data_IF_577941266687
#
_entry.id   IF_577941266687
#
_cell.length_a   1.000
_cell.length_b   1.000
_cell.length_c   1.000
_cell.angle_alpha   90.00
_cell.angle_beta   90.00
_cell.angle_gamma   90.00
#
_symmetry.space_group_name_H-M   'P 1'
#
loop_
_entity.id
_entity.type
_entity.pdbx_description
1 polymer ?
#
# COMPACT_ATOMS: atom_id res chain seq x y z
N UNK A 1 30.31 5.95 -10.94
CA UNK A 1 30.55 6.62 -9.90
C UNK A 1 28.69 5.81 -8.91
N UNK A 2 29.27 5.06 -7.96
CA UNK A 2 28.01 4.36 -7.18
C UNK A 2 28.07 5.58 -5.77
N UNK A 3 26.45 6.11 -6.25
CA UNK A 3 26.19 7.04 -5.07
C UNK A 3 25.20 6.16 -4.33
N UNK A 4 25.67 5.26 -3.39
CA UNK A 4 25.00 4.34 -2.28
C UNK A 4 24.61 5.25 -1.39
N UNK A 5 24.13 6.54 -1.36
CA UNK A 5 23.47 6.94 -0.51
C UNK A 5 22.90 5.94 0.97
N UNK A 6 23.58 5.92 1.69
CA UNK A 6 23.32 4.99 3.13
C UNK A 6 22.60 6.07 3.89
N UNK A 7 21.07 6.17 3.42
CA UNK A 7 20.57 6.82 4.79
C UNK A 7 20.35 5.66 5.98
N UNK A 8 20.48 6.18 6.59
CA UNK A 8 20.31 5.67 8.07
C UNK A 8 18.91 5.40 8.54
N UNK A 9 19.42 3.94 8.22
CA UNK A 9 17.93 2.88 8.53
C UNK A 9 17.66 2.50 10.02
N UNK A 10 16.65 3.28 9.98
CA UNK A 10 15.52 3.13 11.65
C UNK A 10 15.61 1.34 11.42
N UNK A 11 15.67 0.55 12.49
CA UNK A 11 15.49 -0.96 12.84
C UNK A 11 14.01 -1.20 11.83
N UNK A 12 13.61 -2.04 10.86
CA UNK A 12 13.22 -1.82 10.38
C UNK A 12 12.04 -2.88 11.35
N UNK A 13 10.58 -3.42 11.50
CA UNK A 13 10.39 -4.37 11.72
C UNK A 13 10.05 -5.18 10.65
N UNK A 14 10.66 -5.64 9.93
CA UNK A 14 10.88 -6.36 8.64
C UNK A 14 11.82 -7.01 9.10
N UNK A 15 11.74 -8.48 9.19
CA UNK A 15 12.71 -10.03 8.79
C UNK A 15 13.48 -9.65 8.13
N UNK A 16 15.18 -9.78 8.16
CA UNK A 16 16.08 -9.33 7.55
C UNK A 16 16.05 -10.19 6.14
N UNK A 17 15.89 -10.99 5.52
CA UNK A 17 15.53 -12.40 5.08
C UNK A 17 14.35 -12.09 3.82
N UNK A 18 13.49 -11.73 4.37
CA UNK A 18 12.15 -10.78 3.97
C UNK A 18 12.73 -9.58 2.89
N UNK A 19 13.09 -8.30 3.95
CA UNK A 19 13.74 -7.35 3.76
C UNK A 19 14.50 -7.65 2.18
N UNK A 20 15.95 -8.49 2.48
CA UNK A 20 16.53 -8.79 1.55
C UNK A 20 16.04 -9.22 0.05
N UNK A 21 14.81 -10.37 0.03
CA UNK A 21 13.96 -10.89 -0.96
C UNK A 21 13.42 -9.79 -1.45
N UNK A 22 12.68 -8.87 -0.80
CA UNK A 22 12.24 -7.34 -1.65
C UNK A 22 13.36 -6.87 -1.99
N UNK A 23 14.32 -6.69 -1.83
CA UNK A 23 15.61 -6.04 -2.24
C UNK A 23 15.68 -6.31 -3.51
N UNK A 24 16.25 -7.69 -3.88
CA UNK A 24 16.37 -8.40 -5.22
C UNK A 24 15.17 -8.19 -6.24
N UNK A 25 13.79 -8.25 -5.38
CA UNK A 25 13.08 -8.79 -6.64
C UNK A 25 12.71 -7.16 -7.40
N UNK A 26 13.31 -6.27 -6.58
CA UNK A 26 12.90 -4.78 -7.04
C UNK A 26 13.52 -4.68 -8.88
N UNK A 27 15.25 -5.50 -8.46
CA UNK A 27 15.67 -5.00 -9.75
C UNK A 27 15.36 -5.64 -11.31
N UNK A 28 14.06 -6.71 -11.05
CA UNK A 28 13.66 -7.87 -12.06
C UNK A 28 12.55 -7.12 -12.29
N UNK A 29 11.89 -5.50 -11.63
CA UNK A 29 11.18 -5.02 -12.16
C UNK A 29 11.12 -3.68 -13.30
N UNK A 30 10.25 -3.96 -14.45
CA UNK A 30 10.94 -3.66 -15.82
C UNK A 30 9.42 -2.55 -16.05
N UNK A 31 9.70 -1.64 -17.32
CA UNK A 31 8.58 -0.79 -17.51
C UNK A 31 8.57 -0.74 -18.85
N UNK A 32 6.71 -1.16 -19.46
CA UNK A 32 6.76 -0.75 -21.16
C UNK A 32 6.92 0.83 -21.31
N UNK A 33 8.40 1.29 -21.93
CA UNK A 33 8.24 2.11 -21.84
C UNK A 33 7.15 2.88 -23.08
N UNK A 34 7.51 2.49 -23.45
CA UNK A 34 6.18 2.65 -25.30
C UNK A 34 4.81 3.26 -24.59
N UNK A 35 3.96 2.15 -24.09
CA UNK A 35 2.91 2.17 -23.35
C UNK A 35 2.67 3.30 -22.17
N UNK A 36 3.90 3.49 -21.38
CA UNK A 36 3.59 4.43 -20.51
C UNK A 36 4.04 6.03 -21.04
N UNK A 37 4.28 6.27 -22.12
CA UNK A 37 4.12 7.70 -22.75
C UNK A 37 2.78 8.11 -23.44
N UNK A 38 2.10 7.07 -23.64
CA UNK A 38 0.91 7.38 -24.13
C UNK A 38 -0.09 7.75 -22.68
N UNK A 39 0.32 7.13 -21.64
CA UNK A 39 -0.52 6.95 -20.38
C UNK A 39 0.01 8.77 -20.27
N UNK A 40 1.37 8.97 -20.17
CA UNK A 40 1.81 10.31 -19.55
C UNK A 40 1.47 11.13 -20.47
N UNK A 41 1.19 11.03 -21.89
CA UNK A 41 0.63 12.15 -23.17
C UNK A 41 -0.88 12.61 -22.12
N UNK A 42 -1.75 11.71 -21.94
CA UNK A 42 -2.60 11.55 -21.34
C UNK A 42 -2.74 12.45 -20.04
N UNK A 43 -1.91 12.14 -19.08
CA UNK A 43 -1.71 13.09 -17.65
C UNK A 43 -1.25 14.59 -17.89
N UNK A 44 -0.51 14.67 -18.83
CA UNK A 44 0.09 16.34 -19.31
C UNK A 44 -1.13 16.91 -19.62
N UNK A 45 -2.24 16.48 -20.09
CA UNK A 45 -3.40 17.36 -20.37
C UNK A 45 -4.10 17.82 -19.10
N UNK A 46 -4.48 16.79 -18.71
CA UNK A 46 -5.20 16.28 -16.97
C UNK A 46 -4.67 17.09 -15.81
N UNK A 47 -3.11 16.92 -15.55
CA UNK A 47 -2.58 17.28 -14.43
C UNK A 47 -0.94 17.71 -14.46
N UNK A 48 -0.44 18.84 -14.34
CA UNK A 48 0.60 18.57 -14.70
C UNK A 48 2.41 18.32 -13.86
N UNK A 49 1.41 18.81 -12.65
CA UNK A 49 2.16 18.11 -11.45
C UNK A 49 2.18 16.37 -11.65
N UNK A 50 0.90 16.08 -11.77
CA UNK A 50 0.79 13.96 -11.67
C UNK A 50 2.09 13.62 -12.71
N UNK A 51 1.70 14.57 -13.70
CA UNK A 51 2.61 13.99 -15.32
C UNK A 51 3.90 14.26 -15.00
N UNK A 52 4.57 15.37 -14.17
CA UNK A 52 6.34 15.49 -13.66
C UNK A 52 6.50 14.93 -12.96
N UNK A 53 5.59 14.06 -11.87
CA UNK A 53 5.92 13.06 -10.74
C UNK A 53 5.70 11.71 -11.77
N UNK A 54 5.22 11.36 -12.26
CA UNK A 54 5.10 10.19 -12.80
C UNK A 54 6.22 9.95 -14.38
N UNK A 55 6.52 10.94 -15.01
CA UNK A 55 7.44 11.05 -16.15
C UNK A 55 8.89 10.42 -15.05
N UNK A 56 9.51 11.42 -14.29
CA UNK A 56 10.64 11.04 -13.34
C UNK A 56 10.52 9.68 -13.05
N UNK A 57 9.46 8.94 -12.25
CA UNK A 57 9.35 7.71 -12.62
C UNK A 57 9.52 6.56 -13.44
N UNK A 58 9.04 7.06 -14.70
CA UNK A 58 8.78 6.05 -15.66
C UNK A 58 10.62 6.15 -16.30
N UNK A 59 10.68 7.44 -16.15
CA UNK A 59 12.24 7.27 -17.28
C UNK A 59 13.19 6.67 -15.82
N UNK A 60 13.20 6.90 -14.39
CA UNK A 60 14.33 6.19 -14.00
C UNK A 60 14.12 4.79 -13.48
N UNK A 61 12.73 4.05 -13.71
CA UNK A 61 12.88 2.65 -13.78
C UNK A 61 13.04 2.05 -15.38
N UNK A 62 13.22 2.62 -16.78
CA UNK A 62 13.50 2.33 -17.52
C UNK A 62 14.92 2.38 -17.59
N UNK A 63 15.42 3.31 -17.20
CA UNK A 63 16.96 3.37 -16.98
C UNK A 63 17.67 2.48 -15.92
N UNK A 64 16.86 1.96 -15.10
CA UNK A 64 17.02 0.84 -13.95
C UNK A 64 17.45 1.36 -12.97
N UNK A 65 17.26 2.76 -12.62
CA UNK A 65 17.54 3.96 -11.65
C UNK A 65 16.69 3.41 -10.23
N UNK A 66 16.55 2.02 -9.95
CA UNK A 66 15.50 1.78 -8.78
C UNK A 66 15.94 2.35 -7.52
N UNK A 67 14.76 3.76 -6.70
CA UNK A 67 15.02 3.99 -5.91
C UNK A 67 14.15 3.24 -5.27
N UNK A 68 14.47 3.27 -3.84
CA UNK A 68 13.95 2.17 -2.41
C UNK A 68 14.25 2.91 -1.22
N UNK A 69 13.33 2.75 -0.05
CA UNK A 69 13.24 3.00 0.91
C UNK A 69 12.11 2.66 1.65
N UNK A 70 12.44 2.23 2.92
CA UNK A 70 11.37 1.68 4.13
C UNK A 70 11.67 2.62 4.93
N UNK A 71 10.03 3.29 5.43
CA UNK A 71 9.36 3.92 6.28
C UNK A 71 9.53 3.18 7.75
N UNK A 72 9.36 3.94 8.91
CA UNK A 72 9.71 3.69 9.95
C UNK A 72 8.81 2.41 10.50
N UNK A 73 7.13 2.33 9.62
CA UNK A 73 6.39 1.27 9.72
C UNK A 73 6.91 0.24 8.76
N UNK A 74 8.09 0.01 8.44
CA UNK A 74 8.41 -1.12 7.31
C UNK A 74 7.72 -1.42 5.96
N UNK A 75 6.98 0.11 5.57
CA UNK A 75 6.72 -0.03 3.89
C UNK A 75 7.40 0.00 2.75
N UNK A 76 8.00 -0.40 2.27
CA UNK A 76 8.67 0.05 1.13
C UNK A 76 8.09 0.69 -0.02
N UNK A 77 8.79 1.88 -0.35
CA UNK A 77 8.52 2.81 -0.87
C UNK A 77 9.39 2.88 -2.34
N UNK A 78 9.08 2.82 -3.22
CA UNK A 78 9.96 3.02 -4.90
C UNK A 78 9.08 4.20 -5.81
N UNK A 79 9.92 4.29 -6.82
CA UNK A 79 9.76 4.78 -8.00
C UNK A 79 8.28 4.36 -8.68
N UNK A 80 8.08 2.82 -8.95
CA UNK A 80 6.98 2.29 -8.97
C UNK A 80 5.82 2.25 -7.79
N UNK A 81 6.13 2.37 -6.75
CA UNK A 81 4.98 2.63 -5.67
C UNK A 81 4.27 4.15 -6.16
N UNK A 82 5.26 5.00 -6.81
CA UNK A 82 4.46 6.94 -6.66
C UNK A 82 4.05 6.83 -8.06
N UNK A 83 3.72 5.60 -8.89
CA UNK A 83 3.44 5.64 -10.29
C UNK A 83 1.34 5.90 -10.06
N UNK A 84 1.13 6.83 -11.14
CA UNK A 84 -0.29 6.89 -11.26
C UNK A 84 -0.70 4.95 -11.11
N UNK A 85 -1.76 4.28 -10.50
CA UNK A 85 -2.45 3.39 -10.45
C UNK A 85 -2.20 2.54 -11.77
N UNK A 86 -2.90 3.15 -12.71
CA UNK A 86 -3.44 2.82 -14.37
C UNK A 86 -1.87 2.90 -15.28
N UNK A 87 -0.93 3.72 -14.75
CA UNK A 87 0.33 3.24 -15.55
C UNK A 87 0.89 2.35 -14.76
N UNK A 88 0.77 1.82 -13.24
CA UNK A 88 1.86 0.49 -12.49
C UNK A 88 0.72 -0.93 -13.11
N UNK A 89 -0.33 -0.47 -13.12
CA UNK A 89 -0.90 -1.48 -13.79
C UNK A 89 -1.13 -2.19 -14.84
N UNK A 90 -0.69 -1.47 -15.61
CA UNK A 90 -0.50 -1.50 -17.52
C UNK A 90 0.83 -1.51 -18.33
N UNK A 91 1.73 -0.71 -17.52
CA UNK A 91 3.05 -0.45 -18.04
C UNK A 91 4.37 -1.59 -16.84
N UNK A 92 3.92 -1.81 -16.12
CA UNK A 92 4.92 -2.66 -15.45
C UNK A 92 4.89 -4.04 -15.86
N UNK A 93 6.12 -4.62 -15.85
CA UNK A 93 6.67 -5.78 -16.24
C UNK A 93 7.29 -6.60 -15.25
N UNK A 94 7.48 -8.03 -14.70
CA UNK A 94 8.37 -8.52 -13.95
C UNK A 94 9.04 -9.62 -15.02
N UNK A 95 10.38 -9.72 -15.45
CA UNK A 95 11.28 -10.73 -16.38
C UNK A 95 10.49 -10.37 -17.41
N UNK A 96 9.77 -9.35 -17.80
CA UNK A 96 9.27 -9.14 -19.59
C UNK A 96 7.85 -9.38 -19.28
N UNK A 97 7.04 -10.30 -18.28
CA UNK A 97 5.62 -10.35 -17.98
C UNK A 97 5.06 -9.30 -17.40
N UNK A 98 3.49 -9.32 -17.92
CA UNK A 98 2.72 -8.74 -17.26
C UNK A 98 2.00 -8.95 -15.99
N UNK A 99 2.17 -7.78 -14.95
CA UNK A 99 1.62 -7.32 -13.50
C UNK A 99 0.42 -7.97 -13.45
N UNK A 100 0.23 -8.63 -12.63
CA UNK A 100 -1.70 -8.46 -11.54
C UNK A 100 -1.15 -7.71 -10.33
N UNK A 101 -2.34 -6.70 -10.51
CA UNK A 101 -2.62 -6.24 -9.01
C UNK A 101 -3.41 -6.70 -7.93
N UNK A 102 -2.88 -7.54 -7.18
CA UNK A 102 -4.16 -8.05 -6.02
C UNK A 102 -3.90 -7.11 -4.48
N UNK A 103 -5.21 -6.67 -4.20
CA UNK A 103 -5.46 -5.99 -2.95
C UNK A 103 -6.09 -7.12 -2.36
N UNK A 104 -5.69 -6.45 -0.68
CA UNK A 104 -6.69 -7.31 0.52
C UNK A 104 -7.70 -5.89 0.86
N UNK A 105 -9.13 -6.38 0.20
CA UNK A 105 -9.82 -5.76 1.05
C UNK A 105 -9.91 -5.70 2.44
N UNK A 106 -10.36 -4.30 3.41
CA UNK A 106 -10.69 -4.52 4.54
C UNK A 106 -9.07 -4.79 5.22
N UNK A 107 -7.92 -4.50 4.69
CA UNK A 107 -6.42 -4.82 5.10
C UNK A 107 -6.28 -4.75 7.03
N UNK A 108 -6.32 -3.56 7.23
CA UNK A 108 -6.34 -3.31 8.61
C UNK A 108 -7.48 -3.64 9.51
N UNK A 109 -8.72 -3.56 9.53
CA UNK A 109 -9.55 -4.57 9.99
C UNK A 109 -9.30 -6.34 9.94
N UNK A 110 -8.81 -6.61 9.17
CA UNK A 110 -8.67 -8.28 9.26
C UNK A 110 -6.80 -8.48 9.77
N UNK A 111 -6.00 -7.59 9.77
CA UNK A 111 -5.12 -7.52 10.75
C UNK A 111 -5.47 -7.64 12.30
N UNK A 112 -6.14 -6.73 12.12
CA UNK A 112 -6.91 -6.61 13.59
C UNK A 112 -7.35 -7.89 14.12
N UNK A 113 -8.23 -8.91 13.44
CA UNK A 113 -8.56 -9.93 13.68
C UNK A 113 -7.65 -10.71 13.92
N UNK A 114 -6.73 -10.88 13.39
CA UNK A 114 -5.46 -12.06 14.04
C UNK A 114 -4.60 -11.57 14.91
N UNK A 115 -4.22 -10.01 15.28
CA UNK A 115 -3.91 -9.95 16.32
C UNK A 115 -4.92 -10.04 17.59
N UNK A 116 -6.03 -10.25 17.70
CA UNK A 116 -7.36 -10.55 18.55
C UNK A 116 -7.09 -12.02 18.68
N UNK A 117 -7.20 -12.79 17.49
CA UNK A 117 -7.17 -13.91 17.91
C UNK A 117 -5.43 -15.06 18.23
N UNK A 118 -4.41 -13.77 18.18
CA UNK A 118 -3.16 -14.42 18.52
C UNK A 118 -3.10 -14.20 19.97
N UNK A 119 -3.77 -13.10 20.46
CA UNK A 119 -3.23 -12.19 22.01
C UNK A 119 -4.04 -13.82 22.67
N UNK A 120 -4.93 -14.06 22.34
CA UNK A 120 -5.71 -15.50 23.38
C UNK A 120 -6.65 -14.49 24.36
N UNK A 121 -6.77 -13.09 24.51
CA UNK A 121 -7.36 -12.33 25.44
C UNK A 121 -8.43 -13.04 25.55
N UNK A 122 -8.59 -13.39 27.35
CA UNK A 122 -9.76 -13.82 27.75
C UNK A 122 -11.00 -13.28 27.84
N UNK A 123 -11.21 -11.88 27.92
CA UNK A 123 -11.82 -10.89 27.97
C UNK A 123 -12.71 -10.59 26.63
N UNK A 124 -12.12 -10.71 24.90
CA UNK A 124 -12.84 -10.86 24.00
C UNK A 124 -14.06 -11.66 24.03
N UNK A 125 -15.37 -10.92 24.38
CA UNK A 125 -16.59 -11.59 23.77
C UNK A 125 -16.75 -12.71 22.49
N UNK A 126 -16.39 -14.04 22.59
CA UNK A 126 -16.51 -14.39 21.19
C UNK A 126 -17.59 -14.69 19.95
N UNK A 127 -18.57 -14.23 20.70
CA UNK A 127 -20.25 -13.93 19.60
C UNK A 127 -19.80 -12.34 18.47
N UNK A 128 -19.11 -11.46 19.87
CA UNK A 128 -18.54 -10.19 18.80
C UNK A 128 -17.48 -10.51 18.11
N UNK A 129 -16.90 -11.16 18.52
CA UNK A 129 -15.59 -11.35 18.08
C UNK A 129 -15.92 -12.18 16.62
N UNK A 130 -16.69 -13.30 16.47
CA UNK A 130 -17.15 -13.93 15.14
C UNK A 130 -17.98 -12.95 14.61
N UNK A 131 -18.59 -12.10 15.06
CA UNK A 131 -19.63 -11.35 13.98
C UNK A 131 -18.64 -10.03 13.26
N UNK A 132 -17.67 -9.42 14.28
CA UNK A 132 -16.44 -8.57 13.77
C UNK A 132 -15.76 -9.33 12.87
N UNK A 133 -15.22 -11.12 12.99
CA UNK A 133 -14.49 -11.28 11.89
C UNK A 133 -15.36 -11.44 10.20
N UNK A 134 -16.61 -12.27 10.56
CA UNK A 134 -17.80 -12.17 9.71
C UNK A 134 -17.98 -11.52 8.19
N UNK A 135 -18.14 -9.86 9.38
CA UNK A 135 -17.96 -8.37 8.71
C UNK A 135 -16.64 -8.09 7.61
N UNK A 136 -15.50 -8.65 7.93
CA UNK A 136 -14.48 -8.24 7.40
C UNK A 136 -13.91 -9.27 6.43
N UNK A 137 -14.17 -10.42 6.63
CA UNK A 137 -14.08 -11.69 5.71
C UNK A 137 -14.89 -11.17 4.39
N UNK A 138 -16.16 -10.90 4.43
CA UNK A 138 -17.25 -10.63 3.54
C UNK A 138 -16.82 -9.62 3.30
N UNK A 139 -15.93 -8.44 3.44
CA UNK A 139 -15.90 -7.44 2.84
C UNK A 139 -16.90 -6.11 3.15
N UNK A 140 -18.11 -6.81 4.14
CA UNK A 140 -19.58 -5.90 4.72
C UNK A 140 -18.70 -4.76 5.55
N UNK A 141 -17.51 -4.75 6.02
CA UNK A 141 -17.40 -4.11 7.32
C UNK A 141 -17.39 -2.36 7.20
N UNK A 142 -17.32 -2.08 6.55
CA UNK A 142 -17.38 -0.37 6.39
C UNK A 142 -18.91 -0.31 6.18
N UNK A 143 -19.34 -0.98 5.33
CA UNK A 143 -20.85 -0.74 4.93
C UNK A 143 -21.81 -0.89 6.16
N UNK A 144 -21.24 -1.53 6.55
CA UNK A 144 -22.20 -2.42 8.61
C UNK A 144 -22.05 -0.75 9.26
N UNK A 145 -20.39 -0.43 9.51
CA UNK A 145 -20.34 1.11 10.18
C UNK A 145 -21.43 2.47 9.50
N UNK A 146 -20.96 2.44 8.20
CA UNK A 146 -22.10 3.24 7.12
C UNK A 146 -23.59 2.99 7.52
N UNK A 147 -24.19 2.18 7.60
CA UNK A 147 -25.05 1.87 8.05
C UNK A 147 -25.78 2.41 9.76
N UNK A 148 -24.72 1.93 10.87
CA UNK A 148 -24.75 1.85 12.17
C UNK A 148 -25.05 3.54 12.71
N UNK A 149 -23.79 4.49 12.02
CA UNK A 149 -23.52 5.49 12.67
C UNK A 149 -24.22 6.36 11.46
N UNK A 150 -25.14 6.11 10.38
CA UNK A 150 -26.08 6.73 9.30
C UNK A 150 -24.84 8.00 8.26
N UNK A 151 -23.63 7.39 8.25
CA UNK A 151 -23.07 8.00 7.41
C UNK A 151 -22.34 7.27 5.93
N UNK A 152 -22.89 8.17 4.60
CA UNK A 152 -22.34 7.83 3.31
C UNK A 152 -21.50 7.78 2.82
N UNK A 153 -20.74 8.91 3.22
CA UNK A 153 -19.40 8.91 2.52
C UNK A 153 -18.42 7.85 3.29
N UNK A 154 -18.21 6.72 2.16
CA UNK A 154 -17.23 5.37 3.03
C UNK A 154 -15.50 6.03 2.97
N UNK A 155 -15.39 7.04 2.45
CA UNK A 155 -13.84 7.69 3.07
C UNK A 155 -13.68 7.91 3.98
N UNK A 156 -15.00 9.04 4.57
CA UNK A 156 -15.08 9.71 5.96
C UNK A 156 -15.20 8.41 6.98
N UNK A 157 -15.80 7.41 6.73
CA UNK A 157 -16.10 6.15 7.82
C UNK A 157 -14.62 5.59 7.89
N UNK A 158 -13.85 5.20 6.65
CA UNK A 158 -12.36 4.63 7.04
C UNK A 158 -11.66 5.44 7.85
N UNK A 159 -11.64 6.92 7.41
CA UNK A 159 -10.76 7.78 8.39
C UNK A 159 -11.03 7.68 9.69
N UNK A 160 -12.62 7.74 10.13
CA UNK A 160 -12.84 7.72 11.52
C UNK A 160 -12.62 6.42 12.22
N UNK A 161 -12.71 5.08 11.84
CA UNK A 161 -12.12 3.99 11.93
C UNK A 161 -10.41 4.28 12.53
N UNK A 162 -9.85 4.42 11.33
CA UNK A 162 -8.22 4.39 11.63
C UNK A 162 -8.25 5.50 13.08
N UNK A 163 -8.65 6.08 12.98
CA UNK A 163 -8.37 7.34 14.38
C UNK A 163 -8.84 6.13 15.31
N UNK A 164 -9.94 6.06 15.52
CA UNK A 164 -10.56 4.74 16.49
C UNK A 164 -9.25 3.54 16.67
N UNK A 165 -9.00 3.01 15.39
CA UNK A 165 -8.15 2.03 15.86
C UNK A 165 -6.58 2.21 15.87
N UNK A 166 -6.49 3.33 15.11
CA UNK A 166 -4.43 3.65 15.47
C UNK A 166 -4.46 5.14 15.87
N UNK A 167 -5.30 5.83 16.44
CA UNK A 167 -5.04 7.19 16.86
C UNK A 167 -4.73 6.89 18.50
N UNK A 168 -3.86 7.76 18.57
CA UNK A 168 -3.23 7.88 20.40
C UNK A 168 -4.86 8.87 21.07
N UNK A 169 -5.19 7.72 21.53
CA UNK A 169 -6.28 8.08 23.05
C UNK A 169 -5.09 9.06 23.63
N UNK A 170 -5.28 10.65 23.08
CA UNK A 170 -4.72 11.43 24.36
C UNK A 170 -6.08 11.30 25.23
N UNK A 171 -6.26 10.41 26.18
CA UNK A 171 -6.77 10.90 27.98
C UNK A 171 -6.21 11.95 28.09
N UNK A 172 -7.06 13.24 27.94
CA UNK A 172 -6.72 14.08 28.79
C UNK A 172 -7.16 14.30 30.02
#
# INVERSE_FOLDING_TARGET
YDTIDFVKQSESSIQPEIREKLISDLFNVEIDFERSILFLNFLKKEDIDIYNRNVYSVESINDKHIFYHFDNYGRLHTNFTILKSFIRKNCLLIDGEETCEIDISNSQPLFLCKLIKDSQTAWVNKDEFDFFRSLVINGNFYQYIMQVIGEKDRTKVKEMTYKVLFGYNRVN
#
